data_IF_989724745191
#
_entry.id   IF_989724745191
#
_cell.length_a   1.000
_cell.length_b   1.000
_cell.length_c   1.000
_cell.angle_alpha   90.00
_cell.angle_beta   90.00
_cell.angle_gamma   90.00
#
_symmetry.space_group_name_H-M   'P 1'
#
loop_
_entity.id
_entity.type
_entity.pdbx_description
1 polymer ?
#
# COMPACT_ATOMS: atom_id res chain seq x y z
N UNK A 1 -8.60 9.40 -30.23
CA UNK A 1 -8.55 7.65 -29.38
C UNK A 1 -9.22 7.22 -29.21
N UNK A 2 -9.85 6.08 -29.59
CA UNK A 2 -11.11 5.60 -28.83
C UNK A 2 -10.41 4.57 -27.61
N UNK A 3 -10.97 4.39 -26.46
CA UNK A 3 -10.40 3.43 -25.68
C UNK A 3 -11.44 2.10 -25.79
N UNK A 4 -10.58 1.01 -25.84
CA UNK A 4 -11.12 -0.01 -26.25
C UNK A 4 -11.79 -1.06 -24.90
N UNK A 5 -12.52 -1.97 -24.55
CA UNK A 5 -13.15 -2.23 -23.50
C UNK A 5 -11.79 -3.61 -23.47
N UNK A 6 -10.83 -3.91 -23.99
CA UNK A 6 -9.98 -4.35 -23.74
C UNK A 6 -8.87 -3.75 -23.17
N UNK A 7 -8.54 -2.74 -23.12
CA UNK A 7 -7.66 -1.48 -22.58
C UNK A 7 -8.39 -1.23 -21.31
N UNK A 8 -9.73 -1.33 -20.84
CA UNK A 8 -10.46 -0.84 -19.31
C UNK A 8 -9.79 -1.52 -18.63
N UNK A 9 -10.39 -3.25 -19.27
CA UNK A 9 -9.86 -4.32 -18.50
C UNK A 9 -8.63 -4.55 -18.51
N UNK A 10 -7.51 -3.90 -18.79
CA UNK A 10 -5.46 -4.34 -18.98
C UNK A 10 -5.83 -3.42 -17.46
N UNK A 11 -5.91 -2.32 -17.61
CA UNK A 11 -5.89 -1.22 -16.50
C UNK A 11 -6.64 -1.65 -15.19
N UNK A 12 -8.17 -2.63 -15.35
CA UNK A 12 -8.27 -2.75 -14.16
C UNK A 12 -7.42 -3.97 -13.80
N UNK A 13 -7.05 -4.87 -13.87
CA UNK A 13 -6.43 -6.30 -13.90
C UNK A 13 -4.82 -5.55 -13.04
N UNK A 14 -4.45 -4.51 -14.04
CA UNK A 14 -2.95 -4.40 -13.26
C UNK A 14 -3.17 -3.52 -12.05
N UNK A 15 -3.99 -2.59 -12.45
CA UNK A 15 -4.08 -1.80 -11.09
C UNK A 15 -4.78 -2.52 -9.80
N UNK A 16 -5.55 -3.79 -10.08
CA UNK A 16 -6.15 -4.50 -8.93
C UNK A 16 -4.53 -5.65 -8.71
N UNK A 17 -3.60 -5.97 -9.20
CA UNK A 17 -2.56 -6.72 -9.12
C UNK A 17 -1.67 -5.66 -8.23
N UNK A 18 -1.19 -4.19 -8.46
CA UNK A 18 -0.83 -3.53 -8.00
C UNK A 18 -1.31 -3.25 -6.37
N UNK A 19 -2.51 -3.32 -6.38
CA UNK A 19 -3.34 -3.02 -5.02
C UNK A 19 -3.01 -4.55 -4.12
N UNK A 20 -3.17 -5.54 -4.67
CA UNK A 20 -2.47 -6.48 -3.84
C UNK A 20 -0.86 -6.08 -3.27
N UNK A 21 -0.04 -6.00 -3.99
CA UNK A 21 0.96 -5.52 -4.21
C UNK A 21 1.58 -4.53 -2.83
N UNK A 22 0.65 -3.30 -3.01
CA UNK A 22 0.81 -2.54 -1.75
C UNK A 22 0.41 -3.04 -0.82
N UNK A 23 -0.87 -3.68 -0.60
CA UNK A 23 -1.50 -4.42 0.32
C UNK A 23 -0.32 -5.81 1.03
N UNK A 24 0.17 -6.44 0.42
CA UNK A 24 1.72 -7.24 1.20
C UNK A 24 2.51 -6.68 1.32
N UNK A 25 2.73 -5.45 0.94
CA UNK A 25 4.05 -4.38 1.11
C UNK A 25 4.00 -3.62 2.65
N UNK A 26 1.98 -3.16 2.75
CA UNK A 26 2.15 -2.86 4.01
C UNK A 26 2.19 -3.70 4.84
N UNK A 27 1.77 -4.87 4.93
CA UNK A 27 1.28 -5.79 5.88
C UNK A 27 3.07 -5.96 6.03
N UNK A 28 3.89 -6.71 5.45
CA UNK A 28 5.58 -7.10 5.52
C UNK A 28 6.31 -6.25 6.60
N UNK A 29 5.48 -4.47 6.40
CA UNK A 29 6.10 -2.92 7.17
C UNK A 29 5.85 -3.40 8.59
N UNK A 30 4.37 -3.93 8.61
CA UNK A 30 4.08 -4.42 10.40
C UNK A 30 4.37 -5.64 10.70
N UNK A 31 4.98 -6.43 10.22
CA UNK A 31 5.64 -7.71 10.30
C UNK A 31 6.74 -7.72 11.07
N UNK A 32 7.69 -6.64 10.23
CA UNK A 32 9.26 -6.35 9.99
C UNK A 32 9.35 -5.14 11.48
N UNK A 33 8.13 -5.05 12.52
CA UNK A 33 8.22 -4.19 13.65
C UNK A 33 8.69 -5.11 15.04
N UNK A 34 7.98 -6.76 14.47
CA UNK A 34 9.29 -7.31 15.26
C UNK A 34 8.04 -8.11 16.40
N UNK A 35 7.13 -7.25 16.69
CA UNK A 35 5.47 -7.39 17.86
C UNK A 35 4.34 -6.46 16.95
N UNK A 36 3.66 -7.14 16.52
CA UNK A 36 1.97 -6.56 15.70
C UNK A 36 1.37 -5.19 16.39
N UNK A 37 1.39 -6.14 17.93
CA UNK A 37 0.90 -4.79 18.73
C UNK A 37 1.87 -3.51 18.66
N UNK A 38 3.03 -3.67 18.72
CA UNK A 38 3.68 -2.67 18.97
C UNK A 38 3.71 -1.67 17.38
N UNK A 39 3.44 -2.08 16.56
CA UNK A 39 3.25 -1.80 15.09
C UNK A 39 1.95 -0.67 15.18
N UNK A 40 1.07 -1.13 16.06
CA UNK A 40 0.09 0.00 16.13
C UNK A 40 -0.22 0.69 17.40
N UNK A 41 1.40 0.91 17.78
CA UNK A 41 1.72 2.02 18.88
C UNK A 41 1.41 3.52 17.92
N UNK A 42 1.29 4.96 18.93
CA UNK A 42 1.16 5.67 18.55
C UNK A 42 2.32 6.69 17.66
N UNK A 43 3.53 5.86 18.49
CA UNK A 43 5.13 5.88 18.19
C UNK A 43 5.06 5.70 16.74
N UNK A 44 4.96 4.43 16.38
CA UNK A 44 5.26 3.71 15.31
C UNK A 44 4.53 3.99 14.26
N UNK A 45 3.23 4.77 14.71
CA UNK A 45 2.38 5.14 13.38
C UNK A 45 2.83 6.47 12.84
N UNK A 46 3.16 7.82 13.81
CA UNK A 46 3.87 8.90 13.70
C UNK A 46 5.61 8.68 12.73
N UNK A 47 6.05 8.04 13.18
CA UNK A 47 7.52 7.41 12.25
C UNK A 47 7.34 6.74 10.99
N UNK A 48 6.22 6.45 11.00
CA UNK A 48 6.16 6.11 9.80
C UNK A 48 5.19 6.99 8.78
N UNK A 49 4.69 7.84 8.98
CA UNK A 49 4.11 9.01 8.54
C UNK A 49 4.90 10.16 8.02
N UNK A 50 5.88 10.04 8.90
CA UNK A 50 7.07 11.17 8.88
C UNK A 50 7.93 10.30 7.87
N UNK A 51 8.16 9.25 7.76
CA UNK A 51 8.85 8.41 6.26
C UNK A 51 8.22 8.80 4.73
N UNK A 52 8.30 9.62 4.77
CA UNK A 52 7.77 10.37 2.92
C UNK A 52 7.67 8.81 2.09
N UNK A 53 8.15 8.22 1.81
CA UNK A 53 7.86 6.61 0.83
C UNK A 53 6.67 6.00 1.37
N UNK A 54 6.35 5.91 2.81
CA UNK A 54 5.64 4.98 3.06
C UNK A 54 4.45 5.42 3.50
N UNK A 55 4.58 7.17 3.89
CA UNK A 55 3.04 7.82 3.42
C UNK A 55 2.78 7.78 2.87
N UNK A 56 3.24 8.03 1.52
CA UNK A 56 2.62 7.60 0.20
C UNK A 56 1.92 6.30 -0.39
N UNK A 57 3.15 5.08 0.59
CA UNK A 57 2.11 3.72 0.61
C UNK A 57 0.70 3.86 0.89
N UNK A 58 0.93 4.46 2.26
CA UNK A 58 -0.34 4.23 2.87
C UNK A 58 -1.96 5.29 2.44
N UNK A 59 -1.18 6.64 1.86
CA UNK A 59 -2.55 7.24 1.04
C UNK A 59 -2.78 6.20 0.07
N UNK A 60 -2.05 5.35 -0.38
CA UNK A 60 -2.50 4.74 -1.83
C UNK A 60 -3.47 3.68 -1.70
N UNK A 61 -3.01 3.12 -0.32
CA UNK A 61 -3.98 1.99 0.05
C UNK A 61 -5.33 2.65 0.86
N UNK A 62 -5.38 3.68 1.02
CA UNK A 62 -6.56 4.14 2.22
C UNK A 62 -7.66 4.76 0.63
#
# INVERSE_FOLDING_TARGET
>A
MRIRESHIRKIHYSTALGAIGLVALHISVRFSTGHFASSLSYEFVVANYQTLSYAILLELIL
#
